data_IF_180220891427
#
_entry.id   IF_180220891427
#
_cell.length_a   1.000
_cell.length_b   1.000
_cell.length_c   1.000
_cell.angle_alpha   90.00
_cell.angle_beta   90.00
_cell.angle_gamma   90.00
#
_symmetry.space_group_name_H-M   'P 1'
#
loop_
_entity.id
_entity.type
_entity.pdbx_description
1 polymer ?
#
# COMPACT_ATOMS: atom_id res chain seq x y z
N UNK A 1 8.82 27.16 -24.30
CA UNK A 1 8.77 26.17 -25.09
C UNK A 1 7.60 25.36 -24.69
N UNK A 2 6.72 24.92 -24.94
CA UNK A 2 5.82 23.48 -24.64
C UNK A 2 6.33 22.17 -25.10
N UNK A 3 6.33 21.35 -23.90
CA UNK A 3 6.70 19.79 -24.47
C UNK A 3 5.53 19.43 -24.34
N UNK A 4 5.15 18.79 -25.35
CA UNK A 4 3.98 17.93 -26.20
C UNK A 4 4.28 16.39 -25.28
N UNK A 5 3.86 15.94 -24.50
CA UNK A 5 3.91 14.67 -23.64
C UNK A 5 3.37 13.68 -24.79
N UNK A 6 3.58 13.16 -25.69
CA UNK A 6 2.82 12.21 -26.14
C UNK A 6 2.16 11.00 -25.82
N UNK A 7 0.54 11.06 -25.61
CA UNK A 7 0.02 10.19 -24.42
C UNK A 7 0.78 8.93 -25.70
N UNK A 8 0.89 7.92 -24.75
CA UNK A 8 1.37 6.38 -25.63
C UNK A 8 -0.51 5.64 -25.63
N UNK A 9 -0.83 5.51 -26.83
CA UNK A 9 -1.87 4.41 -27.44
C UNK A 9 -2.11 2.94 -26.87
N UNK A 10 -0.95 2.82 -25.90
CA UNK A 10 -1.09 1.61 -25.07
C UNK A 10 -1.82 1.55 -23.89
N UNK A 11 -3.32 0.96 -23.78
CA UNK A 11 -4.16 1.04 -22.77
C UNK A 11 -3.33 0.91 -21.47
N UNK A 12 -4.34 0.52 -20.19
CA UNK A 12 -3.75 0.21 -18.70
C UNK A 12 -2.55 -1.11 -18.98
N UNK A 13 -1.69 -1.04 -18.60
CA UNK A 13 -1.02 -2.29 -18.65
C UNK A 13 -1.23 -2.52 -16.86
N UNK A 14 -1.17 -4.31 -16.61
CA UNK A 14 -1.06 -4.65 -14.90
C UNK A 14 -0.40 -6.22 -15.42
N UNK A 15 0.34 -6.95 -14.23
CA UNK A 15 0.56 -7.74 -14.04
C UNK A 15 -0.31 -8.69 -14.63
N UNK A 16 0.43 -9.80 -15.45
CA UNK A 16 -0.50 -10.67 -15.93
C UNK A 16 0.50 -12.43 -16.14
N UNK A 17 1.81 -12.21 -14.90
CA UNK A 17 2.48 -12.96 -14.79
C UNK A 17 1.85 -13.84 -13.24
N UNK A 18 1.63 -13.62 -12.38
CA UNK A 18 1.57 -13.92 -11.10
C UNK A 18 2.77 -13.79 -10.71
N UNK A 19 3.99 -13.52 -11.06
CA UNK A 19 5.27 -13.44 -10.05
C UNK A 19 5.20 -12.91 -8.89
N UNK A 20 4.55 -12.02 -8.30
CA UNK A 20 4.32 -11.31 -6.98
C UNK A 20 3.73 -12.24 -5.95
N UNK A 21 3.26 -13.20 -6.35
CA UNK A 21 2.79 -14.11 -4.99
C UNK A 21 3.95 -14.58 -4.57
N UNK A 22 3.35 -14.78 -2.83
CA UNK A 22 4.41 -15.24 -2.31
C UNK A 22 4.16 -14.61 -1.13
N UNK A 23 5.32 -14.74 0.31
CA UNK A 23 5.07 -14.33 1.72
C UNK A 23 6.08 -13.36 1.60
N UNK A 24 6.51 -12.11 2.05
CA UNK A 24 7.02 -11.16 2.19
C UNK A 24 7.58 -10.29 4.13
N UNK A 25 8.24 -11.06 4.16
CA UNK A 25 8.67 -10.40 5.69
C UNK A 25 9.25 -8.85 5.32
N UNK A 26 8.61 -7.98 5.99
CA UNK A 26 8.98 -6.44 5.64
C UNK A 26 9.15 -5.84 6.91
N UNK A 27 10.29 -5.28 7.20
CA UNK A 27 11.30 -4.11 7.85
C UNK A 27 11.54 -2.62 7.53
N UNK A 28 10.62 -2.30 8.63
CA UNK A 28 10.71 -0.60 8.87
C UNK A 28 12.34 -0.29 8.87
N UNK A 29 11.99 0.77 8.16
CA UNK A 29 13.69 1.19 8.30
C UNK A 29 13.93 2.58 8.48
N UNK A 30 12.73 3.57 8.25
CA UNK A 30 12.75 4.98 8.96
C UNK A 30 11.00 5.45 9.07
N UNK A 31 11.08 6.41 9.98
CA UNK A 31 9.74 6.56 10.32
C UNK A 31 10.01 8.57 11.13
N UNK A 32 8.94 9.30 10.42
CA UNK A 32 8.87 10.30 10.98
C UNK A 32 6.99 11.02 10.97
N UNK A 33 6.84 12.32 11.37
CA UNK A 33 5.62 12.87 11.62
C UNK A 33 5.12 14.28 12.18
N UNK A 34 4.23 14.73 12.98
CA UNK A 34 4.23 15.43 13.31
C UNK A 34 3.77 14.84 15.17
N UNK A 35 3.87 15.83 16.09
CA UNK A 35 4.31 15.31 17.28
C UNK A 35 3.16 16.71 18.12
N UNK A 36 2.86 16.55 18.96
CA UNK A 36 1.87 17.39 19.84
C UNK A 36 3.01 18.18 20.79
N UNK A 37 2.92 19.02 20.92
CA UNK A 37 4.13 19.61 22.43
C UNK A 37 3.22 20.39 23.09
N UNK A 38 3.10 19.57 24.46
CA UNK A 38 1.90 20.00 25.33
C UNK A 38 3.10 21.12 26.05
N UNK A 39 4.09 21.27 26.41
CA UNK A 39 4.07 22.87 26.84
C UNK A 39 4.23 24.13 25.67
N UNK A 40 4.48 24.02 24.79
CA UNK A 40 4.72 24.95 23.67
C UNK A 40 2.80 25.02 22.84
N UNK A 41 2.09 24.00 23.26
CA UNK A 41 0.85 23.82 22.57
C UNK A 41 0.32 23.63 21.49
N UNK A 42 1.67 23.40 20.49
CA UNK A 42 1.61 23.37 18.99
C UNK A 42 2.29 22.08 18.74
N UNK A 43 1.88 22.36 17.22
CA UNK A 43 2.25 20.80 16.19
C UNK A 43 4.09 20.95 16.10
N UNK A 44 4.22 19.86 16.00
CA UNK A 44 6.11 19.75 15.53
C UNK A 44 6.77 18.55 14.95
N UNK A 45 7.38 19.23 13.79
CA UNK A 45 7.96 18.22 12.90
C UNK A 45 8.61 16.98 14.17
N UNK A 46 8.91 15.64 13.69
CA UNK A 46 9.35 14.50 14.76
C UNK A 46 10.23 12.85 13.74
N UNK A 47 10.98 13.00 14.27
CA UNK A 47 11.48 11.61 13.81
C UNK A 47 10.68 10.89 14.73
N UNK A 48 10.95 9.31 14.59
CA UNK A 48 10.46 8.54 15.56
C UNK A 48 11.17 7.38 15.50
N UNK A 49 11.28 6.60 16.44
CA UNK A 49 12.11 5.53 16.34
C UNK A 49 11.23 4.61 16.32
N UNK A 50 11.98 4.22 14.74
CA UNK A 50 11.68 2.55 14.66
C UNK A 50 11.94 1.39 15.31
N UNK A 51 10.95 0.93 16.02
CA UNK A 51 10.52 -0.31 16.63
C UNK A 51 11.40 -1.46 16.72
N UNK A 52 12.25 -2.12 16.90
CA UNK A 52 13.09 -3.52 16.43
C UNK A 52 12.07 -4.83 15.80
N UNK A 53 10.47 -4.71 17.16
CA UNK A 53 9.28 -5.03 16.70
C UNK A 53 9.02 -4.96 15.87
N UNK A 54 8.94 -3.88 14.78
CA UNK A 54 7.97 -3.20 14.02
C UNK A 54 8.10 -3.92 12.70
N UNK A 55 8.35 -5.52 12.26
CA UNK A 55 8.62 -6.21 11.40
C UNK A 55 7.24 -6.61 11.19
N UNK A 56 6.51 -7.37 9.84
CA UNK A 56 5.48 -7.27 9.50
C UNK A 56 5.59 -8.54 8.48
N UNK A 57 4.18 -9.72 8.27
CA UNK A 57 3.98 -10.04 7.30
C UNK A 57 3.26 -10.05 6.41
N UNK A 58 3.68 -9.55 5.24
CA UNK A 58 2.43 -9.10 3.91
C UNK A 58 2.85 -10.41 3.23
N UNK A 59 1.25 -10.85 2.59
CA UNK A 59 0.81 -12.04 2.56
C UNK A 59 0.44 -11.53 0.84
N UNK A 60 0.55 -12.36 -0.42
CA UNK A 60 0.00 -12.26 -1.98
C UNK A 60 0.04 -13.64 -1.98
N UNK A 61 -1.72 -13.77 -1.82
CA UNK A 61 -2.20 -14.62 -2.29
C UNK A 61 -2.66 -14.45 -3.83
N UNK A 62 -2.28 -15.51 -5.63
CA UNK A 62 -2.52 -15.58 -6.67
C UNK A 62 -4.12 -15.83 -6.64
N UNK A 63 -5.30 -15.11 -7.05
CA UNK A 63 -6.20 -15.35 -7.34
C UNK A 63 -6.49 -15.88 -8.71
N UNK A 64 -6.84 -14.67 -9.40
CA UNK A 64 -7.33 -15.71 -11.22
C UNK A 64 -6.44 -14.44 -11.91
N UNK A 65 -6.51 -15.13 -12.73
CA UNK A 65 -6.21 -14.94 -14.02
C UNK A 65 -7.51 -14.30 -14.56
N UNK A 66 -7.41 -12.51 -15.48
CA UNK A 66 -8.78 -11.84 -15.86
C UNK A 66 -8.58 -11.35 -17.37
N UNK A 67 -9.71 -11.15 -18.30
CA UNK A 67 -9.47 -10.20 -19.12
C UNK A 67 -10.99 -9.04 -19.13
N UNK A 68 -10.36 -8.16 -19.02
CA UNK A 68 -11.82 -7.47 -19.48
C UNK A 68 -11.63 -5.53 -20.25
N UNK A 69 -12.53 -5.17 -20.16
CA UNK A 69 -12.83 -3.67 -21.25
C UNK A 69 -12.42 -2.71 -20.45
N UNK A 70 -11.22 -1.90 -20.63
CA UNK A 70 -11.83 -0.52 -20.25
C UNK A 70 -10.93 0.50 -21.18
N UNK A 71 -11.88 1.83 -21.03
CA UNK A 71 -11.87 2.50 -21.97
C UNK A 71 -11.69 2.31 -23.44
N UNK A 72 -12.85 1.25 -23.89
CA UNK A 72 -12.21 0.82 -25.32
C UNK A 72 -11.32 -0.17 -25.37
N UNK A 73 -10.36 -0.89 -24.63
CA UNK A 73 -9.39 -1.57 -24.95
C UNK A 73 -9.42 -2.64 -24.28
N UNK A 74 -9.49 -4.06 -24.48
CA UNK A 74 -8.90 -4.96 -23.95
C UNK A 74 -7.83 -5.48 -22.87
N UNK A 75 -7.91 -5.46 -21.83
CA UNK A 75 -7.06 -5.75 -20.69
C UNK A 75 -6.93 -6.89 -20.32
N UNK A 76 -5.73 -7.56 -20.09
CA UNK A 76 -5.32 -8.95 -19.44
C UNK A 76 -4.34 -8.41 -17.83
N UNK A 77 -4.93 -9.34 -17.26
CA UNK A 77 -3.86 -9.39 -15.80
C UNK A 77 -4.91 -10.39 -14.61
N UNK A 78 -3.60 -10.14 -13.85
CA UNK A 78 -3.78 -11.14 -12.80
C UNK A 78 -4.67 -10.26 -11.69
N UNK A 79 -5.54 -10.83 -10.69
CA UNK A 79 -5.73 -10.41 -9.22
C UNK A 79 -5.04 -11.19 -8.54
N UNK A 80 -4.65 -10.36 -7.07
CA UNK A 80 -4.25 -10.91 -6.07
C UNK A 80 -5.65 -10.79 -4.83
N UNK A 81 -4.90 -11.29 -3.73
CA UNK A 81 -5.62 -11.13 -2.04
C UNK A 81 -4.19 -10.58 -1.67
N UNK A 82 -4.27 -9.48 -0.92
CA UNK A 82 -3.13 -9.24 -0.58
C UNK A 82 -3.25 -8.93 1.37
N UNK A 83 -2.54 -9.64 1.95
CA UNK A 83 -2.86 -9.45 3.33
C UNK A 83 -2.13 -8.59 3.85
N UNK A 84 -1.79 -8.05 5.36
CA UNK A 84 -0.92 -6.83 6.37
C UNK A 84 -1.40 -7.60 7.48
N UNK A 85 -0.09 -8.31 8.22
CA UNK A 85 -0.03 -8.36 9.83
C UNK A 85 1.28 -8.14 10.34
N UNK A 86 1.10 -8.12 11.40
CA UNK A 86 2.32 -8.50 12.50
C UNK A 86 2.80 -9.57 12.78
N UNK A 87 4.44 -10.14 13.43
CA UNK A 87 4.28 -11.39 13.57
C UNK A 87 4.13 -12.49 14.29
N UNK A 88 2.83 -13.38 13.59
CA UNK A 88 2.15 -14.26 15.11
C UNK A 88 1.10 -13.68 15.15
N UNK A 89 0.48 -12.32 14.40
CA UNK A 89 -1.37 -11.61 15.24
C UNK A 89 -1.66 -12.04 13.74
N UNK A 90 -2.75 -11.44 13.59
CA UNK A 90 -4.17 -11.08 12.64
C UNK A 90 -3.46 -10.41 11.62
N UNK A 91 -3.82 -10.80 10.74
CA UNK A 91 -3.46 -9.95 9.15
C UNK A 91 -4.72 -9.55 8.95
N UNK A 92 -4.54 -8.40 8.03
CA UNK A 92 -5.96 -7.43 7.73
C UNK A 92 -5.78 -7.70 6.33
N UNK A 93 -6.62 -7.93 5.53
CA UNK A 93 -7.38 -7.58 4.01
C UNK A 93 -6.64 -6.47 3.37
N UNK A 94 -6.06 -6.46 2.47
CA UNK A 94 -5.89 -5.19 1.71
C UNK A 94 -7.14 -4.70 0.70
N UNK A 95 -7.43 -3.36 0.71
CA UNK A 95 -8.72 -2.85 -0.39
C UNK A 95 -7.60 -2.15 -0.92
N UNK A 96 -8.47 -2.52 -2.41
CA UNK A 96 -8.06 -2.09 -3.76
C UNK A 96 -8.33 -0.32 -3.87
N UNK A 97 -7.54 0.47 -3.84
CA UNK A 97 -8.65 1.95 -4.41
C UNK A 97 -8.77 1.84 -5.30
N UNK A 98 -10.40 2.02 -5.95
CA UNK A 98 -11.25 2.06 -6.78
C UNK A 98 -10.59 2.94 -7.76
N UNK A 99 -9.04 3.43 -8.88
CA UNK A 99 -8.74 3.33 -9.47
C UNK A 99 -10.00 2.90 -10.78
N UNK A 100 -10.16 3.86 -11.50
CA UNK A 100 -11.55 4.06 -12.25
C UNK A 100 -10.94 2.93 -13.65
N UNK A 101 -10.47 2.24 -13.44
CA UNK A 101 -9.86 1.10 -14.28
C UNK A 101 -9.94 -0.32 -13.89
N UNK A 102 -11.10 -0.43 -13.05
CA UNK A 102 -11.29 -1.54 -12.25
C UNK A 102 -12.25 -1.97 -12.82
N UNK A 103 -12.35 -3.46 -13.23
CA UNK A 103 -13.73 -4.00 -13.27
C UNK A 103 -14.50 -4.08 -11.73
N UNK A 104 -15.87 -4.14 -11.95
CA UNK A 104 -16.61 -3.62 -10.80
C UNK A 104 -16.83 -4.98 -10.11
N UNK A 105 -16.46 -6.09 -10.28
CA UNK A 105 -16.86 -7.51 -10.27
C UNK A 105 -15.27 -7.36 -9.19
N UNK A 106 -14.11 -6.47 -8.71
CA UNK A 106 -13.08 -6.42 -7.90
C UNK A 106 -13.28 -5.65 -6.79
N UNK A 107 -14.19 -4.94 -6.94
CA UNK A 107 -14.53 -3.74 -5.95
C UNK A 107 -15.07 -4.86 -4.75
N UNK A 108 -14.42 -4.77 -3.64
CA UNK A 108 -14.71 -5.24 -2.02
C UNK A 108 -15.23 -6.62 -2.32
N UNK A 109 -13.96 -6.92 -2.81
CA UNK A 109 -13.82 -8.66 -2.29
C UNK A 109 -11.84 -8.47 -1.70
N UNK A 110 -11.55 -7.75 -1.52
CA UNK A 110 -9.70 -7.51 -1.30
C UNK A 110 -9.17 -8.10 -2.41
N UNK A 111 -9.66 -7.65 -3.61
CA UNK A 111 -8.86 -8.26 -4.78
C UNK A 111 -8.00 -6.79 -5.05
N UNK A 112 -6.41 -6.81 -5.49
CA UNK A 112 -5.76 -5.83 -6.06
C UNK A 112 -5.47 -5.98 -7.46
N UNK A 113 -4.69 -5.66 -8.41
CA UNK A 113 -4.16 -5.29 -9.42
C UNK A 113 -2.68 -4.80 -8.93
N UNK A 114 -1.72 -5.37 -10.23
CA UNK A 114 -0.68 -4.29 -9.84
C UNK A 114 -0.18 -3.95 -11.05
N UNK A 115 0.70 -2.86 -11.12
CA UNK A 115 1.20 -2.87 -12.30
C UNK A 115 2.19 -3.92 -12.93
N UNK A 116 2.76 -3.64 -13.83
CA UNK A 116 4.37 -4.61 -14.35
C UNK A 116 5.26 -4.45 -13.14
N UNK A 117 5.26 -3.45 -13.00
CA UNK A 117 6.57 -3.28 -12.29
C UNK A 117 6.21 -3.61 -10.69
N UNK A 118 5.14 -4.30 -10.24
CA UNK A 118 4.91 -3.87 -9.17
C UNK A 118 4.55 -3.20 -7.79
N UNK A 119 4.01 -2.20 -8.44
CA UNK A 119 3.65 -1.39 -7.90
C UNK A 119 2.34 -1.52 -7.43
N UNK A 120 1.57 -1.28 -5.98
CA UNK A 120 0.37 -1.54 -5.93
C UNK A 120 0.23 -0.50 -4.38
N UNK A 121 -1.08 0.18 -4.57
CA UNK A 121 -1.56 0.36 -3.00
C UNK A 121 -2.39 -0.31 -2.37
N UNK A 122 -2.54 -0.09 -0.91
CA UNK A 122 -2.88 -1.25 -0.27
C UNK A 122 -3.58 -0.09 0.94
N UNK A 123 -5.18 -0.52 1.13
CA UNK A 123 -5.70 0.42 2.26
C UNK A 123 -6.33 -0.88 3.11
N UNK A 124 -5.86 -1.27 4.39
CA UNK A 124 -6.29 -1.88 5.17
C UNK A 124 -7.39 -1.49 5.84
N UNK A 125 -8.16 -2.73 6.26
CA UNK A 125 -9.48 -2.25 6.68
C UNK A 125 -9.89 -1.05 8.29
N UNK A 126 -10.32 -0.80 7.87
CA UNK A 126 -10.59 0.60 8.73
C UNK A 126 -10.13 2.07 7.98
N UNK A 127 -9.24 1.86 6.49
CA UNK A 127 -9.10 3.15 6.03
C UNK A 127 -7.94 3.89 6.62
N UNK A 128 -7.28 3.52 7.91
CA UNK A 128 -6.33 3.68 8.68
C UNK A 128 -5.16 3.95 8.66
N UNK A 129 -4.65 2.68 7.59
CA UNK A 129 -3.22 2.63 6.87
C UNK A 129 -3.12 2.87 5.69
N UNK A 130 -2.69 3.23 4.73
CA UNK A 130 -2.01 3.34 3.67
C UNK A 130 -0.70 3.00 3.47
N UNK A 131 -0.57 1.48 2.34
CA UNK A 131 0.30 0.82 2.11
C UNK A 131 1.13 1.44 0.58
N UNK A 132 1.62 2.15 0.11
CA UNK A 132 2.45 1.74 -1.21
C UNK A 132 3.49 0.68 -1.31
N UNK A 133 3.52 -0.12 -2.16
CA UNK A 133 4.58 -1.11 -2.39
C UNK A 133 4.92 -1.29 -3.79
N UNK A 134 6.05 -1.58 -3.53
CA UNK A 134 6.69 -1.70 -4.85
C UNK A 134 7.50 -2.92 -4.64
N UNK A 135 6.99 -4.38 -5.64
CA UNK A 135 7.80 -5.50 -5.21
C UNK A 135 8.43 -5.71 -5.97
N UNK A 136 9.23 -5.22 -6.93
CA UNK A 136 10.47 -5.35 -8.01
C UNK A 136 11.33 -4.76 -7.40
N UNK A 137 11.49 -3.86 -6.42
CA UNK A 137 12.40 -3.29 -5.94
C UNK A 137 12.23 -3.61 -4.40
N UNK A 138 11.57 -3.91 -4.01
CA UNK A 138 10.81 -4.60 -2.03
C UNK A 138 10.86 -3.47 -1.46
N UNK A 139 10.20 -2.42 -1.70
CA UNK A 139 10.34 -1.06 -0.69
C UNK A 139 8.78 -1.09 -0.41
N UNK A 140 8.94 -0.34 0.58
CA UNK A 140 7.29 -0.15 1.36
C UNK A 140 7.47 1.39 1.47
N UNK A 141 6.24 2.17 1.52
CA UNK A 141 6.11 2.92 1.97
C UNK A 141 4.58 3.26 3.01
N UNK A 142 4.35 3.38 4.37
CA UNK A 142 2.80 3.01 5.43
C UNK A 142 2.40 4.44 5.29
N UNK A 143 1.74 5.22 5.26
CA UNK A 143 1.12 6.41 5.90
C UNK A 143 -0.10 6.44 6.62
N UNK A 144 0.05 6.66 8.40
CA UNK A 144 -0.99 6.44 8.69
C UNK A 144 -1.70 8.29 9.11
N UNK A 145 -2.68 8.29 8.50
CA UNK A 145 -3.06 9.53 8.61
C UNK A 145 -4.45 10.13 9.79
N UNK A 146 -4.78 8.58 10.54
CA UNK A 146 -6.13 10.00 11.33
C UNK A 146 -5.20 10.39 12.33
N UNK A 147 -4.13 10.64 13.05
CA UNK A 147 -3.43 11.11 13.78
C UNK A 147 -4.12 12.64 14.39
N UNK A 148 -4.40 12.74 15.43
CA UNK A 148 -4.80 14.19 16.02
C UNK A 148 -6.13 14.51 15.29
N UNK A 149 -6.92 14.08 14.57
CA UNK A 149 -8.27 14.22 13.89
C UNK A 149 -9.45 13.91 14.65
N UNK A 150 -9.30 12.99 15.78
CA UNK A 150 -10.36 12.69 16.72
C UNK A 150 -10.57 13.53 18.02
N UNK A 151 -10.05 14.96 17.87
CA UNK A 151 -10.02 16.25 19.13
C UNK A 151 -9.08 16.13 20.15
N UNK A 152 -8.29 15.12 19.99
CA UNK A 152 -7.52 14.85 21.57
C UNK A 152 -5.96 15.24 20.96
N UNK A 153 -5.19 16.07 21.25
CA UNK A 153 -4.09 16.81 21.16
C UNK A 153 -2.81 16.05 22.10
N UNK A 154 -3.04 14.19 22.19
CA UNK A 154 -2.47 13.11 22.57
C UNK A 154 -1.32 12.45 21.82
N UNK A 155 0.20 12.03 22.08
CA UNK A 155 0.77 11.68 20.93
C UNK A 155 0.79 10.51 21.13
N UNK A 156 -1.00 9.40 21.64
CA UNK A 156 -0.79 8.09 21.34
C UNK A 156 -1.43 8.16 20.09
N UNK A 157 -1.72 8.58 19.15
CA UNK A 157 -2.46 8.92 18.24
C UNK A 157 -1.78 9.91 17.34
N UNK A 158 -0.59 9.10 17.11
CA UNK A 158 0.25 10.56 16.39
C UNK A 158 0.75 9.67 14.86
N UNK A 159 0.07 10.62 13.52
CA UNK A 159 0.06 10.39 12.02
C UNK A 159 1.31 10.09 11.79
N UNK A 160 1.89 9.44 11.06
CA UNK A 160 3.42 8.78 10.40
C UNK A 160 3.27 8.44 9.19
N UNK A 161 4.51 8.73 8.41
CA UNK A 161 5.01 7.92 7.50
C UNK A 161 6.05 7.09 7.88
N UNK A 162 6.38 6.00 7.45
CA UNK A 162 7.08 4.90 7.36
C UNK A 162 7.84 4.89 6.30
N UNK A 163 8.64 4.29 5.87
CA UNK A 163 9.55 3.07 4.76
C UNK A 163 10.09 1.96 5.16
N UNK A 164 10.47 1.44 4.67
CA UNK A 164 10.45 -0.04 4.77
C UNK A 164 11.51 -0.75 3.70
N UNK A 165 11.59 -1.36 3.71
CA UNK A 165 12.48 -2.83 2.93
C UNK A 165 11.65 -4.32 3.39
N UNK A 166 11.16 -5.28 2.25
CA UNK A 166 10.97 -6.30 2.56
C UNK A 166 11.65 -7.27 1.65
N UNK A 167 11.52 -8.76 2.21
CA UNK A 167 12.43 -9.94 1.58
C UNK A 167 11.47 -11.04 1.54
N UNK A 168 11.16 -11.31 -0.08
CA UNK A 168 10.57 -12.48 -0.02
C UNK A 168 10.78 -13.84 0.77
N UNK A 169 9.87 -14.30 1.42
CA UNK A 169 10.14 -15.89 1.72
C UNK A 169 9.78 -16.89 0.86
N UNK A 170 10.52 -18.01 0.90
CA UNK A 170 10.77 -18.99 0.08
C UNK A 170 9.82 -20.38 0.70
#
# INVERSE_FOLDING_TARGET
>A
MSVAIAQSNDGPKFDDTGKYAGNYLCVPLASGGVRWNETAKEWQGAAFKVPPDGQFLFQIILSKRMEWKSFGFSVVGVTYQANVGPLGGHAVGCWGEREGYQPAELVGYGHILMSPDGNFRCNTHGGLDYYDFNLTTLRYQRNYHPGFVDGGDSNENTPLVEVGKCTRMD
#
